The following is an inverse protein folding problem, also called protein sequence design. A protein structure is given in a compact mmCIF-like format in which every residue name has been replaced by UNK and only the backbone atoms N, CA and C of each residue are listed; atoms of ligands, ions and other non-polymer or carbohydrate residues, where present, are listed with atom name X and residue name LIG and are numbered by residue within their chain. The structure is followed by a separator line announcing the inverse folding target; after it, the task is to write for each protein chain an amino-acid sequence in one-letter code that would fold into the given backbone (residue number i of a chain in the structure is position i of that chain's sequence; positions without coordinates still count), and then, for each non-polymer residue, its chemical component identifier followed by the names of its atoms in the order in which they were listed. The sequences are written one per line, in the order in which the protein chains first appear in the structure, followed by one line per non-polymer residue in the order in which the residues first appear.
data_IF_103764953743
#
_entry.id   IF_103764953743
#
_cell.length_a   1.000
_cell.length_b   1.000
_cell.length_c   1.000
_cell.angle_alpha   90.00
_cell.angle_beta   90.00
_cell.angle_gamma   90.00
#
_symmetry.space_group_name_H-M   'P 1'
#
loop_
_entity.id
_entity.type
_entity.pdbx_description
1 polymer ?
#
# COMPACT_ATOMS: atom_id res chain seq x y z
N UNK A 1 -17.00 -14.73 16.03
CA UNK A 1 -16.82 -12.79 16.49
C UNK A 1 -17.94 -12.82 15.57
N UNK A 2 -18.89 -11.29 16.39
CA UNK A 2 -19.99 -10.93 15.61
C UNK A 2 -19.75 -9.86 13.99
N UNK A 3 -20.34 -9.27 13.22
CA UNK A 3 -20.08 -8.68 12.56
C UNK A 3 -20.69 -6.93 13.62
N UNK A 4 -21.60 -7.20 14.80
CA UNK A 4 -21.90 -6.09 15.58
C UNK A 4 -20.05 -5.88 16.13
N UNK A 5 -19.68 -6.89 16.65
CA UNK A 5 -18.52 -6.39 17.07
C UNK A 5 -17.44 -5.91 16.39
N UNK A 6 -17.11 -6.29 15.17
CA UNK A 6 -16.20 -5.66 14.18
C UNK A 6 -17.07 -4.43 13.79
N UNK A 7 -18.37 -3.76 13.89
CA UNK A 7 -18.54 -2.33 13.29
C UNK A 7 -18.51 -1.93 14.31
N UNK A 8 -18.52 -1.92 15.58
CA UNK A 8 -18.44 -1.09 16.91
C UNK A 8 -16.75 -0.92 16.96
N UNK A 9 -16.03 -2.02 17.24
CA UNK A 9 -14.39 -1.96 16.91
C UNK A 9 -14.26 -0.44 15.85
N UNK A 10 -14.62 -0.95 14.73
CA UNK A 10 -14.60 0.15 13.62
C UNK A 10 -14.86 1.71 14.03
N UNK A 11 -15.93 1.73 14.17
CA UNK A 11 -16.82 2.98 14.89
C UNK A 11 -16.11 3.29 15.98
N UNK A 12 -15.37 2.84 16.40
CA UNK A 12 -14.74 3.64 18.12
C UNK A 12 -13.11 3.81 17.95
N UNK A 13 -12.42 3.90 15.96
CA UNK A 13 -11.22 4.17 15.62
C UNK A 13 -10.58 3.17 16.41
N UNK A 14 -10.99 1.66 16.93
CA UNK A 14 -10.12 1.12 17.70
C UNK A 14 -9.29 0.01 16.76
N UNK A 15 -9.95 0.03 15.61
CA UNK A 15 -9.53 -1.48 14.25
C UNK A 15 -10.47 -0.88 13.00
N UNK A 16 -9.34 -1.22 11.79
CA UNK A 16 -9.64 -0.64 10.53
C UNK A 16 -9.65 -1.48 9.53
N UNK A 17 -10.79 -1.43 8.43
CA UNK A 17 -10.89 -2.47 7.04
C UNK A 17 -9.72 -1.57 6.08
N UNK A 18 -8.22 -1.77 5.84
CA UNK A 18 -8.36 -1.22 4.81
C UNK A 18 -8.77 -1.52 3.54
N UNK A 19 -9.79 -1.43 2.51
CA UNK A 19 -10.73 -1.68 1.62
C UNK A 19 -10.82 -0.04 0.74
N UNK A 20 -9.78 0.13 0.16
CA UNK A 20 -9.77 1.13 -1.14
C UNK A 20 -11.13 0.52 -2.03
N UNK A 21 -12.23 1.46 -2.78
CA UNK A 21 -13.10 0.77 -3.47
C UNK A 21 -12.60 0.57 -5.07
N UNK A 22 -11.44 1.13 -5.25
CA UNK A 22 -10.51 0.93 -6.44
C UNK A 22 -9.57 -0.66 -6.53
N UNK A 23 -9.85 -1.24 -5.52
CA UNK A 23 -9.06 -2.49 -5.25
C UNK A 23 -10.11 -3.86 -5.05
N UNK A 24 -10.58 -4.15 -6.42
CA UNK A 24 -12.08 -4.86 -6.38
C UNK A 24 -11.63 -6.50 -6.24
N UNK A 25 -10.22 -7.01 -5.48
CA UNK A 25 -9.29 -8.03 -5.80
C UNK A 25 -9.25 -8.33 -4.72
N UNK A 26 -9.35 -7.36 -3.38
CA UNK A 26 -8.87 -7.81 -1.68
C UNK A 26 -9.91 -8.31 -1.68
N UNK A 27 -9.42 -9.71 -0.32
CA UNK A 27 -10.29 -10.33 0.35
C UNK A 27 -9.91 -9.58 1.57
N UNK A 28 -11.25 -8.75 2.41
CA UNK A 28 -10.98 -8.22 3.29
C UNK A 28 -10.79 -8.42 4.70
N UNK A 29 -9.67 -7.92 5.16
CA UNK A 29 -9.11 -8.24 6.65
C UNK A 29 -9.51 -6.68 7.52
N UNK A 30 -9.01 -7.47 8.85
CA UNK A 30 -9.58 -5.93 9.88
C UNK A 30 -7.72 -6.18 10.61
N UNK A 31 -7.54 -4.89 11.03
CA UNK A 31 -6.14 -4.73 11.67
C UNK A 31 -6.52 -3.83 13.19
N UNK A 32 -6.39 -4.81 14.30
CA UNK A 32 -6.86 -4.22 16.02
C UNK A 32 -6.48 -4.90 16.91
N UNK A 33 -6.52 -4.00 17.69
CA UNK A 33 -6.14 -5.07 19.00
C UNK A 33 -6.58 -6.19 19.72
N UNK A 34 -8.36 -6.22 19.22
CA UNK A 34 -9.01 -7.20 19.82
C UNK A 34 -9.12 -8.11 18.50
N UNK A 35 -8.53 -8.26 17.64
CA UNK A 35 -8.24 -9.32 16.32
C UNK A 35 -6.94 -9.89 16.16
N UNK A 36 -6.93 -10.95 15.41
CA UNK A 36 -4.92 -11.46 15.69
C UNK A 36 -4.75 -10.83 15.10
N UNK A 37 -3.56 -10.68 15.40
CA UNK A 37 -2.10 -10.30 15.04
C UNK A 37 -2.02 -9.88 13.86
N UNK A 38 -1.68 -9.04 13.42
CA UNK A 38 -1.16 -8.64 11.36
C UNK A 38 -0.25 -8.46 11.23
N UNK A 39 0.92 -9.29 10.44
CA UNK A 39 2.04 -9.18 9.90
C UNK A 39 1.97 -7.86 8.16
N UNK A 40 3.18 -7.35 7.76
CA UNK A 40 3.17 -6.82 6.49
C UNK A 40 4.47 -7.10 6.13
N UNK A 41 4.41 -7.21 5.01
CA UNK A 41 5.84 -7.48 4.39
C UNK A 41 6.06 -6.67 3.24
N UNK A 42 7.17 -6.15 3.21
CA UNK A 42 7.84 -4.96 2.44
C UNK A 42 8.19 -5.88 0.95
N UNK A 43 7.53 -5.18 -0.14
CA UNK A 43 8.11 -5.61 -1.49
C UNK A 43 8.83 -4.43 -1.93
N UNK A 44 9.25 -3.93 -3.46
CA UNK A 44 9.42 -3.11 -4.11
C UNK A 44 10.81 -2.94 -5.22
N UNK A 45 10.85 -2.70 -6.09
CA UNK A 45 12.19 -2.19 -6.97
C UNK A 45 12.66 -1.93 -6.45
N UNK A 46 13.73 -1.17 -6.74
CA UNK A 46 15.11 -0.21 -6.30
C UNK A 46 15.64 -0.19 -7.92
N UNK A 47 16.01 1.48 -7.82
CA UNK A 47 17.14 2.06 -9.09
C UNK A 47 18.06 0.72 -9.32
N UNK A 48 18.64 -0.45 -8.75
CA UNK A 48 19.81 -0.97 -8.59
C UNK A 48 19.15 -2.33 -9.39
N UNK A 49 18.22 -2.85 -9.07
CA UNK A 49 17.21 -3.96 -9.46
C UNK A 49 15.76 -4.12 -8.94
N UNK A 50 15.77 -5.50 -10.02
CA UNK A 50 14.28 -5.78 -9.95
C UNK A 50 12.96 -5.38 -10.74
N UNK A 51 12.45 -6.53 -11.29
CA UNK A 51 11.56 -6.46 -12.86
C UNK A 51 9.71 -6.75 -12.18
N UNK A 52 9.33 -6.22 -13.07
CA UNK A 52 8.06 -6.42 -12.68
C UNK A 52 7.32 -7.76 -12.21
N UNK A 53 7.49 -8.80 -12.95
CA UNK A 53 7.45 -10.42 -12.69
C UNK A 53 8.03 -10.62 -11.33
N UNK A 54 9.25 -10.22 -10.88
CA UNK A 54 9.84 -10.32 -9.95
C UNK A 54 9.24 -9.82 -8.64
N UNK A 55 8.61 -8.64 -8.03
CA UNK A 55 7.85 -7.79 -7.68
C UNK A 55 6.50 -8.79 -7.37
N UNK A 56 5.80 -9.02 -8.64
CA UNK A 56 4.50 -9.84 -8.45
C UNK A 56 4.78 -11.53 -7.59
N UNK A 57 5.91 -12.08 -7.92
CA UNK A 57 6.34 -13.06 -7.56
C UNK A 57 6.49 -13.16 -5.66
N UNK A 58 7.65 -11.94 -5.60
CA UNK A 58 7.53 -11.82 -4.25
C UNK A 58 6.34 -11.30 -3.28
N UNK A 59 5.04 -10.53 -4.26
CA UNK A 59 3.68 -10.80 -3.46
C UNK A 59 3.12 -12.30 -3.00
N UNK A 60 2.98 -12.97 -4.07
CA UNK A 60 2.84 -14.05 -3.97
C UNK A 60 3.40 -15.22 -3.44
N UNK A 61 4.65 -15.22 -2.65
CA UNK A 61 5.71 -15.48 -2.08
C UNK A 61 5.20 -15.32 -0.67
N UNK A 62 4.92 -14.09 -0.42
CA UNK A 62 4.89 -13.61 1.18
C UNK A 62 3.31 -13.45 1.87
N UNK A 63 2.19 -13.47 0.56
CA UNK A 63 1.05 -14.19 1.11
C UNK A 63 1.03 -15.50 1.63
N UNK A 64 1.47 -16.35 0.43
CA UNK A 64 1.59 -17.47 0.91
C UNK A 64 2.09 -18.10 1.99
N UNK A 65 3.06 -17.51 2.12
CA UNK A 65 3.42 -17.46 3.91
C UNK A 65 3.14 -16.39 4.61
N UNK A 66 1.88 -16.17 4.94
CA UNK A 66 1.28 -15.27 5.81
C UNK A 66 1.31 -14.44 6.15
N UNK A 67 1.34 -13.29 5.39
CA UNK A 67 1.79 -11.96 5.13
C UNK A 67 0.08 -11.28 4.83
N UNK A 68 -0.52 -10.88 5.64
CA UNK A 68 -1.90 -10.32 6.19
C UNK A 68 -1.75 -8.51 5.17
N UNK A 69 -0.48 -8.33 5.34
CA UNK A 69 -0.75 -7.01 4.41
C UNK A 69 0.46 -6.79 3.30
N UNK A 70 0.69 -5.90 2.25
CA UNK A 70 1.85 -5.49 1.86
C UNK A 70 2.26 -4.19 1.74
N UNK A 71 3.35 -3.64 1.77
CA UNK A 71 3.33 -2.58 0.71
C UNK A 71 4.69 -2.69 0.01
N UNK A 72 4.06 -2.20 -1.09
CA UNK A 72 5.07 -1.45 -2.19
C UNK A 72 5.75 -0.17 -1.94
N UNK A 73 6.88 -0.59 -1.68
CA UNK A 73 8.14 0.56 -1.03
C UNK A 73 8.94 0.85 -2.54
N UNK A 74 8.62 0.76 -3.79
CA UNK A 74 9.56 0.78 -5.03
C UNK A 74 9.70 1.85 -5.37
N UNK A 75 11.17 1.81 -5.64
CA UNK A 75 11.91 3.49 -6.05
C UNK A 75 12.87 3.23 -7.43
N UNK A 76 12.81 4.75 -8.15
CA UNK A 76 13.40 4.60 -9.28
C UNK A 76 12.16 3.94 -10.42
N UNK A 77 12.50 3.80 -11.68
CA UNK A 77 11.28 3.80 -12.82
C UNK A 77 10.68 2.91 -12.91
N UNK A 78 9.44 2.92 -13.29
CA UNK A 78 8.06 2.68 -13.63
C UNK A 78 7.57 2.13 -12.04
N UNK A 79 7.46 3.11 -11.51
CA UNK A 79 6.66 2.60 -9.80
C UNK A 79 5.50 2.69 -10.02
N UNK A 80 4.89 3.38 -11.47
CA UNK A 80 3.39 3.39 -11.30
C UNK A 80 2.86 2.18 -11.75
N UNK A 81 3.62 1.35 -13.07
CA UNK A 81 3.27 0.24 -13.40
C UNK A 81 3.54 -0.65 -12.80
N UNK A 82 4.69 -1.42 -12.29
CA UNK A 82 4.98 -2.19 -11.04
C UNK A 82 4.26 -2.32 -10.23
N UNK A 83 3.54 -1.31 -9.72
CA UNK A 83 2.46 -1.05 -8.67
C UNK A 83 1.01 -1.27 -9.16
N UNK A 84 0.69 -1.07 -9.92
CA UNK A 84 -0.49 -1.77 -10.97
C UNK A 84 -0.66 -3.33 -11.20
N UNK A 85 0.39 -3.91 -11.33
CA UNK A 85 0.52 -5.40 -11.50
C UNK A 85 0.83 -5.76 -9.91
N UNK A 86 1.07 -5.57 -9.52
CA UNK A 86 0.93 -5.92 -7.49
C UNK A 86 -0.49 -5.69 -7.31
N UNK A 87 -1.00 -4.76 -7.29
CA UNK A 87 -2.36 -4.75 -6.59
C UNK A 87 -3.53 -5.57 -7.54
N UNK A 88 -3.13 -5.27 -9.01
CA UNK A 88 -4.18 -6.40 -9.61
C UNK A 88 -4.15 -7.83 -9.86
N UNK A 89 -2.89 -8.25 -8.91
CA UNK A 89 -2.57 -9.48 -7.89
C UNK A 89 -2.59 -9.85 -6.70
N UNK A 90 -3.09 -8.61 -6.15
CA UNK A 90 -2.97 -8.96 -4.48
C UNK A 90 -4.65 -9.24 -3.98
N UNK A 91 -4.86 -10.66 -3.12
CA UNK A 91 -5.49 -10.79 -2.61
C UNK A 91 -5.58 -9.80 -1.16
N UNK A 92 -4.39 -9.21 -1.10
CA UNK A 92 -4.41 -8.27 0.59
C UNK A 92 -3.86 -7.21 0.10
N UNK A 93 -4.62 -6.41 1.10
CA UNK A 93 -4.05 -5.06 0.94
C UNK A 93 -2.93 -4.55 1.03
N UNK A 94 -2.87 -3.16 0.18
CA UNK A 94 -1.70 -2.71 -0.39
C UNK A 94 -1.46 -1.64 0.03
N UNK A 95 0.12 -1.10 0.73
CA UNK A 95 0.24 -0.09 1.41
C UNK A 95 1.04 0.65 0.57
N UNK A 96 1.47 1.83 0.62
CA UNK A 96 2.33 2.76 -0.29
C UNK A 96 3.08 3.67 0.92
N UNK A 97 4.27 4.31 0.15
CA UNK A 97 5.01 5.40 0.89
C UNK A 97 4.50 6.55 -0.21
N UNK A 98 3.64 7.45 -0.28
CA UNK A 98 3.72 8.64 -1.38
C UNK A 98 4.78 9.14 -1.76
N UNK A 99 5.12 9.31 -0.94
CA UNK A 99 6.43 10.46 -0.81
C UNK A 99 7.33 10.02 -1.84
N UNK A 100 7.41 8.65 -1.93
CA UNK A 100 8.65 7.88 -2.28
C UNK A 100 8.34 8.42 -3.95
N UNK A 101 7.54 7.93 -4.55
CA UNK A 101 7.30 8.45 -5.86
C UNK A 101 6.75 9.89 -6.22
N UNK A 102 6.27 10.77 -5.69
CA UNK A 102 6.45 11.95 -5.28
C UNK A 102 7.63 12.81 -5.40
N UNK A 103 9.01 12.11 -4.90
CA UNK A 103 10.28 12.07 -4.87
C UNK A 103 10.89 11.97 -6.03
N UNK A 104 10.55 11.27 -7.04
CA UNK A 104 10.83 10.76 -8.27
C UNK A 104 10.40 11.00 -9.20
N UNK A 105 8.76 11.87 -9.31
CA UNK A 105 8.32 13.16 -10.16
C UNK A 105 8.89 14.43 -10.38
N UNK A 106 9.77 14.39 -8.90
CA UNK A 106 10.90 15.60 -9.13
C UNK A 106 12.58 15.40 -9.02
N UNK A 107 12.88 14.45 -9.67
CA UNK A 107 14.27 13.87 -9.94
C UNK A 107 15.28 13.62 -9.28
N UNK A 108 14.25 12.99 -7.74
CA UNK A 108 15.30 13.11 -6.40
C UNK A 108 15.53 14.24 -5.67
N UNK A 109 14.99 15.35 -6.04
CA UNK A 109 15.03 16.93 -5.73
C UNK A 109 14.45 17.27 -4.56
N UNK A 110 14.67 17.23 -2.86
CA UNK A 110 13.63 17.39 -2.22
C UNK A 110 12.99 18.51 -2.06
N UNK A 111 14.05 19.64 -2.19
CA UNK A 111 13.76 21.03 -2.19
C UNK A 111 12.63 21.43 -3.33
N UNK A 112 12.49 20.42 -4.20
CA UNK A 112 11.58 20.54 -5.42
C UNK A 112 10.04 20.13 -5.14
N UNK A 113 9.75 19.19 -3.81
CA UNK A 113 8.72 19.10 -3.52
C UNK A 113 7.75 20.07 -3.39
N UNK A 114 6.66 19.76 -3.94
CA UNK A 114 5.56 21.10 -3.60
C UNK A 114 3.68 20.10 -3.09
N UNK A 115 3.23 20.92 -2.67
CA UNK A 115 1.73 20.14 -2.55
C UNK A 115 1.00 19.56 -3.26
N UNK A 116 1.15 20.19 -4.58
CA UNK A 116 0.68 19.78 -5.71
C UNK A 116 1.06 19.09 -6.46
N UNK A 117 2.30 18.64 -6.23
CA UNK A 117 3.15 16.61 -6.46
C UNK A 117 2.84 15.91 -5.57
N UNK A 118 2.55 16.26 -4.79
CA UNK A 118 2.29 15.53 -3.69
C UNK A 118 0.95 14.73 -4.02
N UNK A 119 -0.52 15.70 -3.85
CA UNK A 119 -1.48 15.70 -3.69
C UNK A 119 -1.76 14.89 -4.97
N UNK A 120 -1.51 14.93 -6.40
CA UNK A 120 -1.28 14.61 -7.60
C UNK A 120 -0.85 12.99 -7.31
N UNK A 121 0.13 12.52 -6.32
CA UNK A 121 0.72 11.70 -6.36
C UNK A 121 -0.52 10.54 -5.00
N UNK A 122 -1.35 11.11 -4.36
CA UNK A 122 -2.04 10.26 -3.53
C UNK A 122 -3.32 10.22 -4.28
N UNK A 123 -3.78 10.99 -5.28
CA UNK A 123 -4.87 10.88 -6.01
C UNK A 123 -4.34 9.63 -7.41
N UNK A 124 -3.42 10.01 -7.63
CA UNK A 124 -2.95 8.97 -9.03
C UNK A 124 -2.82 7.30 -7.92
N UNK A 125 -2.72 7.32 -6.81
CA UNK A 125 -2.24 5.44 -5.73
C UNK A 125 -3.54 5.71 -5.17
N UNK A 126 -4.74 6.34 -4.60
CA UNK A 126 -6.16 6.04 -4.92
C UNK A 126 -7.05 5.53 -6.14
N UNK A 127 -6.73 5.97 -7.43
CA UNK A 127 -7.34 5.35 -8.34
C UNK A 127 -7.26 4.30 -8.71
N UNK A 128 -5.45 4.12 -8.34
CA UNK A 128 -5.09 2.15 -8.82
C UNK A 128 -5.43 1.39 -7.86
N UNK A 129 -6.21 2.20 -6.51
CA UNK A 129 -6.38 1.28 -5.81
C UNK A 129 -5.31 0.75 -3.94
N UNK A 130 -4.64 1.58 -3.77
CA UNK A 130 -3.62 1.87 -2.61
C UNK A 130 -4.71 1.78 -1.25
N UNK A 131 -4.32 0.42 -0.42
CA UNK A 131 -5.34 0.89 0.34
C UNK A 131 -5.13 1.66 1.60
N UNK A 132 -3.68 1.60 2.28
CA UNK A 132 -3.61 3.21 2.86
C UNK A 132 -1.72 3.59 2.78
N UNK A 133 -1.73 4.31 3.34
CA UNK A 133 -0.83 5.46 3.49
C UNK A 133 -0.33 5.59 4.45
N UNK A 134 1.58 5.39 4.41
CA UNK A 134 2.10 6.07 5.52
C UNK A 134 2.13 7.34 4.74
N UNK A 135 1.85 8.48 5.90
CA UNK A 135 2.58 9.90 5.50
C UNK A 135 2.84 10.34 6.75
N UNK A 136 4.11 11.09 6.82
CA UNK A 136 5.38 11.86 7.61
C UNK A 136 4.61 12.98 8.25
N UNK A 137 3.08 13.59 8.13
CA UNK A 137 2.77 14.47 9.00
C UNK A 137 3.27 15.01 10.21
N UNK A 138 3.30 13.77 10.43
CA UNK A 138 4.06 14.19 12.68
C UNK A 138 5.66 15.09 12.12
N UNK A 139 6.24 14.84 11.26
CA UNK A 139 7.89 15.75 11.48
C UNK A 139 7.58 17.09 11.03
#
# INVERSE_FOLDING_TARGET
MSPDFVRDEVARGRAIIPANINHPEIEPMIIGRNFKVKINANIGNSAVSSSIDEEVEKLRWATLWGADTVMDLSTGENIHETREWIIRNSPVPIGTVPIYQALEKVDGVPEELTWEIYRDTIIEQCEQGVDYFTVHAGV
#
